data_IF_217272586592
#
_entry.id   IF_217272586592
#
_cell.length_a   1.000
_cell.length_b   1.000
_cell.length_c   1.000
_cell.angle_alpha   90.00
_cell.angle_beta   90.00
_cell.angle_gamma   90.00
#
_symmetry.space_group_name_H-M   'P 1'
#
loop_
_entity.id
_entity.type
_entity.pdbx_description
1 polymer ?
#
# COMPACT_ATOMS: atom_id res chain seq x y z
N UNK A 1 -22.35 51.05 -5.32
CA UNK A 1 -22.60 50.04 -3.80
C UNK A 1 -23.03 48.78 -3.72
N UNK A 2 -24.04 48.58 -4.95
CA UNK A 2 -24.52 47.17 -4.94
C UNK A 2 -23.15 46.04 -5.74
N UNK A 3 -22.84 46.61 -6.53
CA UNK A 3 -21.50 46.24 -7.31
C UNK A 3 -20.37 45.20 -6.19
N UNK A 4 -19.51 46.28 -5.28
CA UNK A 4 -18.93 45.83 -4.54
C UNK A 4 -19.51 45.42 -3.64
N UNK A 5 -20.86 45.14 -3.37
CA UNK A 5 -21.13 43.85 -2.26
C UNK A 5 -21.75 42.57 -3.15
N UNK A 6 -22.15 42.62 -3.92
CA UNK A 6 -21.96 41.14 -5.13
C UNK A 6 -20.74 40.78 -5.18
N UNK A 7 -19.91 41.50 -5.51
CA UNK A 7 -18.49 41.05 -5.78
C UNK A 7 -17.73 40.31 -4.08
N UNK A 8 -18.10 41.21 -3.25
CA UNK A 8 -17.13 40.63 -2.13
C UNK A 8 -18.29 39.47 -1.71
N UNK A 9 -19.52 39.12 -1.45
CA UNK A 9 -19.98 37.62 -2.07
C UNK A 9 -19.42 36.78 -2.71
N UNK A 10 -19.23 37.05 -3.85
CA UNK A 10 -18.70 35.96 -4.48
C UNK A 10 -17.05 35.21 -4.62
N UNK A 11 -16.44 36.25 -3.85
CA UNK A 11 -15.03 36.42 -3.18
C UNK A 11 -15.30 35.41 -1.71
N UNK A 12 -15.98 35.80 -0.97
CA UNK A 12 -16.19 34.74 -0.15
C UNK A 12 -16.75 33.71 -0.56
N UNK A 13 -17.59 32.99 -1.51
CA UNK A 13 -18.03 31.65 -1.71
C UNK A 13 -17.00 30.97 -2.48
N UNK A 14 -16.13 31.54 -3.16
CA UNK A 14 -14.91 31.25 -3.68
C UNK A 14 -13.38 30.52 -2.44
N UNK A 15 -13.58 31.65 -1.25
CA UNK A 15 -13.01 31.46 -0.56
C UNK A 15 -13.55 30.25 0.85
N UNK A 16 -14.65 30.11 0.64
CA UNK A 16 -15.42 28.32 1.51
C UNK A 16 -15.26 27.84 0.63
N UNK A 17 -15.12 27.69 -0.45
CA UNK A 17 -15.25 26.50 -1.19
C UNK A 17 -14.19 25.83 -1.30
N UNK A 18 -12.79 26.86 -1.52
CA UNK A 18 -11.61 26.61 -1.81
C UNK A 18 -10.99 25.50 -0.39
N UNK A 19 -11.46 26.46 1.01
CA UNK A 19 -11.35 25.62 2.53
C UNK A 19 -11.78 24.29 2.84
N UNK A 20 -12.86 24.34 1.86
CA UNK A 20 -13.53 23.11 2.00
C UNK A 20 -12.85 21.50 1.04
N UNK A 21 -12.54 22.31 0.21
CA UNK A 21 -11.88 21.07 -0.51
C UNK A 21 -10.47 20.92 0.23
N UNK A 22 -9.54 22.19 0.76
CA UNK A 22 -8.53 21.87 1.14
C UNK A 22 -8.15 20.97 2.62
N UNK A 23 -9.75 21.13 3.39
CA UNK A 23 -9.96 20.56 4.31
C UNK A 23 -10.25 19.12 3.51
N UNK A 24 -11.09 18.43 2.57
CA UNK A 24 -11.39 17.26 2.23
C UNK A 24 -10.05 16.36 1.58
N UNK A 25 -9.47 17.53 0.75
CA UNK A 25 -8.18 16.51 0.38
C UNK A 25 -7.02 16.81 1.31
N UNK A 26 -6.44 17.60 2.36
CA UNK A 26 -5.84 18.20 2.69
C UNK A 26 -5.46 16.85 4.42
N UNK A 27 -6.18 15.98 4.77
CA UNK A 27 -6.05 14.89 5.45
C UNK A 27 -6.11 13.44 5.73
N UNK A 28 -5.21 12.68 4.46
CA UNK A 28 -4.91 11.60 4.39
C UNK A 28 -3.58 11.31 5.28
N UNK A 29 -3.44 12.08 6.60
CA UNK A 29 -2.17 11.02 7.52
C UNK A 29 -2.93 10.79 8.68
N UNK A 30 -3.97 10.43 8.96
CA UNK A 30 -4.33 10.69 10.05
C UNK A 30 -4.09 8.92 10.39
N UNK A 31 -2.87 8.34 11.06
CA UNK A 31 -2.74 6.90 11.90
C UNK A 31 -4.01 6.67 13.19
N UNK A 32 -4.96 6.53 12.86
CA UNK A 32 -6.32 6.19 13.07
C UNK A 32 -5.64 4.65 13.65
N UNK A 33 -5.09 4.56 15.23
CA UNK A 33 -4.63 3.38 15.86
C UNK A 33 -6.94 3.47 16.21
N UNK A 34 -7.54 2.55 15.60
CA UNK A 34 -8.95 2.30 16.04
C UNK A 34 -8.61 1.07 16.58
N UNK A 35 -9.00 0.62 18.17
CA UNK A 35 -8.88 -0.51 18.66
C UNK A 35 -10.35 -1.16 17.81
N UNK A 36 -10.17 -2.32 16.79
CA UNK A 36 -10.98 -3.36 16.62
C UNK A 36 -11.20 -4.53 17.38
N UNK A 37 -12.57 -4.32 17.51
CA UNK A 37 -13.66 -5.36 18.22
C UNK A 37 -13.42 -6.05 16.60
N UNK A 38 -12.18 -7.06 16.10
CA UNK A 38 -12.39 -7.78 15.04
C UNK A 38 -13.46 -8.72 15.64
N UNK A 39 -14.25 -9.43 15.11
CA UNK A 39 -14.50 -10.75 14.44
C UNK A 39 -13.55 -11.02 13.56
N UNK A 40 -12.48 -12.03 13.77
CA UNK A 40 -11.27 -12.27 13.23
C UNK A 40 -11.78 -12.82 12.00
N UNK A 41 -12.07 -12.29 10.35
CA UNK A 41 -12.49 -13.29 9.40
C UNK A 41 -11.03 -13.52 9.18
N UNK A 42 -11.04 -14.97 9.32
CA UNK A 42 -9.72 -15.59 9.00
C UNK A 42 -9.47 -15.97 7.05
N UNK A 43 -8.74 -14.89 6.78
CA UNK A 43 -8.16 -14.82 5.37
C UNK A 43 -6.99 -16.00 5.24
N UNK A 44 -7.00 -16.85 5.65
CA UNK A 44 -5.99 -18.10 5.45
C UNK A 44 -5.89 -18.77 4.21
N UNK A 45 -7.06 -19.36 3.58
CA UNK A 45 -7.62 -19.68 2.56
C UNK A 45 -7.38 -19.48 1.44
N UNK A 46 -7.38 -17.71 1.85
CA UNK A 46 -7.17 -17.34 0.26
C UNK A 46 -5.73 -16.50 0.10
N UNK A 47 -5.33 -16.61 1.54
CA UNK A 47 -3.60 -16.53 1.62
C UNK A 47 -2.86 -17.64 0.54
N UNK A 48 -3.03 -18.79 1.44
CA UNK A 48 -2.62 -20.06 0.76
C UNK A 48 -2.87 -20.10 -1.39
N UNK A 49 -3.64 -19.95 -1.28
CA UNK A 49 -4.32 -19.72 -2.84
C UNK A 49 -2.97 -18.69 -3.68
N UNK A 50 -2.83 -17.50 -3.13
CA UNK A 50 -1.98 -16.48 -3.45
C UNK A 50 -0.02 -16.88 -3.01
N UNK A 51 -0.17 -18.35 -1.85
CA UNK A 51 1.65 -17.89 -1.55
C UNK A 51 2.13 -18.76 -2.74
N UNK A 52 3.30 -18.01 -2.76
CA UNK A 52 4.36 -18.97 -4.52
C UNK A 52 4.95 -19.95 -3.77
N UNK A 53 5.90 -20.92 -4.12
CA UNK A 53 6.19 -21.57 -4.10
C UNK A 53 7.87 -21.16 -3.56
N UNK A 54 8.05 -20.36 -3.30
CA UNK A 54 9.36 -19.71 -3.19
C UNK A 54 9.03 -18.45 -1.27
N UNK A 55 10.33 -18.53 -1.10
CA UNK A 55 10.22 -17.31 -0.26
C UNK A 55 9.78 -15.94 -0.53
N UNK A 56 8.67 -15.37 -0.33
CA UNK A 56 8.42 -14.12 -1.13
C UNK A 56 7.60 -13.28 -0.21
N UNK A 57 7.69 -11.91 -0.34
CA UNK A 57 6.82 -10.62 0.32
C UNK A 57 5.57 -10.28 -0.20
N UNK A 58 4.60 -10.40 0.53
CA UNK A 58 3.12 -9.90 -0.14
C UNK A 58 4.05 -8.48 -0.26
N UNK A 59 3.46 -7.64 -1.17
CA UNK A 59 3.65 -5.87 -1.82
C UNK A 59 2.57 -5.51 -2.42
N UNK A 60 1.61 -6.43 -2.48
CA UNK A 60 0.58 -5.85 -3.86
C UNK A 60 -0.53 -5.12 -2.67
N UNK A 61 -0.46 -3.63 -2.87
CA UNK A 61 -0.97 -2.80 -2.11
C UNK A 61 -2.48 -3.31 -2.17
N UNK A 62 -3.50 -3.45 -3.48
CA UNK A 62 -4.79 -3.49 -3.49
C UNK A 62 -4.94 -5.16 -2.55
N UNK A 63 -4.13 -5.91 -2.51
CA UNK A 63 -4.50 -7.45 -1.66
C UNK A 63 -4.17 -6.67 0.05
N UNK A 64 -3.49 -6.08 0.16
CA UNK A 64 -3.00 -5.54 1.35
C UNK A 64 -3.95 -4.72 2.03
N UNK A 65 -4.63 -3.48 1.22
CA UNK A 65 -5.83 -3.02 1.55
C UNK A 65 -7.13 -3.77 1.81
N UNK A 66 -7.14 -4.83 1.12
CA UNK A 66 -8.31 -5.54 0.99
C UNK A 66 -8.37 -6.54 2.41
N UNK A 67 -6.93 -7.14 2.66
CA UNK A 67 -6.79 -8.16 4.30
C UNK A 67 -7.09 -6.85 5.06
N UNK A 68 -6.70 -5.32 5.08
CA UNK A 68 -7.16 -4.47 5.98
C UNK A 68 -8.59 -4.32 6.51
N UNK A 69 -9.54 -4.53 5.43
CA UNK A 69 -10.69 -5.06 5.18
C UNK A 69 -11.42 -5.89 5.82
N UNK A 70 -10.24 -7.06 5.82
CA UNK A 70 -11.65 -8.34 6.33
C UNK A 70 -11.64 -8.61 5.22
N UNK A 71 -11.45 -8.69 4.03
CA UNK A 71 -12.27 -9.09 2.24
C UNK A 71 -11.41 -9.91 2.28
N UNK A 72 -11.26 -11.26 2.10
CA UNK A 72 -10.40 -12.52 1.40
C UNK A 72 -11.57 -12.76 -0.48
N UNK A 73 -10.73 -11.58 -1.02
CA UNK A 73 -10.93 -11.99 -2.61
C UNK A 73 -9.95 -12.12 -3.34
N UNK A 74 -10.01 -13.03 -4.54
CA UNK A 74 -8.83 -12.75 -5.35
C UNK A 74 -9.18 -11.48 -6.43
N UNK A 75 -8.21 -11.14 -7.29
CA UNK A 75 -8.65 -9.96 -8.05
C UNK A 75 -8.04 -11.09 -9.44
N UNK A 76 -8.42 -10.63 -10.70
CA UNK A 76 -7.63 -11.59 -11.64
C UNK A 76 -6.35 -11.10 -12.40
N UNK A 77 -6.32 -9.82 -11.77
CA UNK A 77 -4.73 -9.07 -12.04
C UNK A 77 -3.34 -9.93 -11.18
N UNK A 78 -2.48 -9.98 -11.83
CA UNK A 78 -0.66 -10.43 -10.80
C UNK A 78 -1.31 -10.22 -9.57
N UNK A 79 -0.48 -11.01 -9.16
CA UNK A 79 -0.44 -10.72 -7.31
C UNK A 79 1.03 -9.92 -7.04
N UNK A 80 1.28 -9.00 -7.08
CA UNK A 80 2.44 -8.57 -6.86
C UNK A 80 3.45 -8.59 -5.84
N UNK A 81 4.94 -9.25 -5.54
CA UNK A 81 5.33 -9.91 -4.69
C UNK A 81 6.89 -9.57 -5.05
N UNK A 82 7.41 -9.52 -3.70
CA UNK A 82 8.86 -9.23 -3.18
C UNK A 82 9.67 -10.43 -3.58
N UNK A 83 10.66 -10.62 -4.40
CA UNK A 83 11.81 -11.74 -4.01
C UNK A 83 13.03 -11.37 -3.56
N UNK A 84 13.79 -12.07 -2.68
CA UNK A 84 15.13 -11.96 -2.30
C UNK A 84 15.69 -12.15 -3.63
N UNK A 85 17.03 -11.33 -3.88
CA UNK A 85 17.92 -11.59 -5.01
C UNK A 85 18.56 -12.88 -5.70
N UNK A 86 19.07 -13.08 -4.26
CA UNK A 86 19.71 -14.86 -3.89
C UNK A 86 18.38 -16.30 -5.08
N UNK A 87 17.23 -15.95 -5.00
CA UNK A 87 16.46 -16.51 -5.69
C UNK A 87 15.85 -16.79 -6.92
N UNK A 88 16.32 -15.25 -7.47
CA UNK A 88 15.91 -14.70 -8.73
C UNK A 88 16.39 -15.68 -9.91
N UNK A 89 17.18 -16.35 -9.84
CA UNK A 89 17.96 -17.80 -10.86
C UNK A 89 16.44 -19.10 -10.89
N UNK A 90 16.03 -19.33 -9.56
CA UNK A 90 15.29 -20.08 -9.08
C UNK A 90 14.16 -19.93 -10.17
N UNK A 91 13.38 -18.40 -9.81
CA UNK A 91 12.17 -17.93 -10.08
C UNK A 91 12.23 -17.82 -11.51
N UNK A 92 13.03 -17.01 -12.28
CA UNK A 92 13.77 -16.71 -13.56
C UNK A 92 12.96 -18.27 -14.55
N UNK A 93 13.99 -18.80 -13.75
CA UNK A 93 14.13 -20.45 -15.10
C UNK A 93 12.53 -20.68 -14.99
N UNK A 94 11.71 -20.85 -14.09
CA UNK A 94 9.90 -21.32 -13.66
C UNK A 94 9.21 -20.65 -14.01
N UNK A 95 9.21 -19.35 -14.20
CA UNK A 95 8.69 -18.37 -14.79
C UNK A 95 7.30 -18.36 -14.25
N UNK A 96 6.62 -17.79 -13.35
CA UNK A 96 5.55 -17.81 -12.73
C UNK A 96 4.51 -16.37 -13.26
N UNK A 97 3.76 -17.20 -14.03
CA UNK A 97 2.93 -16.29 -14.58
C UNK A 97 1.77 -14.94 -14.03
N UNK A 98 1.35 -15.56 -12.93
CA UNK A 98 0.50 -15.40 -11.92
C UNK A 98 0.94 -13.82 -11.05
N UNK A 99 2.41 -14.29 -11.12
CA UNK A 99 2.91 -12.74 -9.88
C UNK A 99 3.60 -11.79 -10.84
N UNK A 100 3.38 -10.53 -10.27
CA UNK A 100 4.12 -9.37 -10.54
C UNK A 100 5.52 -9.34 -9.89
N UNK A 101 6.80 -9.74 -10.17
CA UNK A 101 7.90 -10.14 -9.50
C UNK A 101 8.77 -8.74 -9.44
N UNK A 102 8.90 -8.33 -8.32
CA UNK A 102 9.88 -7.34 -7.57
C UNK A 102 10.90 -7.78 -6.75
N UNK A 103 12.15 -7.85 -7.44
CA UNK A 103 13.36 -8.03 -6.35
C UNK A 103 13.79 -7.00 -5.96
N UNK A 104 14.69 -7.65 -4.02
CA UNK A 104 14.94 -7.34 -3.46
C UNK A 104 16.29 -7.93 -2.76
N UNK A 105 16.82 -6.90 -2.41
CA UNK A 105 18.35 -7.45 -1.53
C UNK A 105 18.67 -7.06 -0.17
N UNK A 106 19.11 -7.26 0.50
CA UNK A 106 19.14 -7.77 1.72
C UNK A 106 20.40 -7.38 2.38
N UNK A 107 21.03 -5.94 2.39
CA UNK A 107 22.28 -5.73 2.49
C UNK A 107 23.09 -6.41 3.89
N UNK A 108 24.19 -6.63 4.24
CA UNK A 108 23.73 -7.33 5.77
C UNK A 108 24.02 -5.97 6.89
N UNK A 109 24.81 -4.99 6.50
CA UNK A 109 25.29 -4.28 7.11
C UNK A 109 23.89 -3.30 7.35
N UNK A 110 22.78 -3.32 6.97
CA UNK A 110 21.59 -2.22 6.72
C UNK A 110 20.13 -2.98 7.28
N UNK A 111 19.41 -2.00 7.83
CA UNK A 111 18.40 -2.18 8.65
C UNK A 111 17.34 -1.93 7.50
N UNK A 112 17.29 -2.18 6.26
CA UNK A 112 16.25 -1.78 5.40
C UNK A 112 16.55 -2.66 4.36
N UNK A 113 15.63 -3.50 3.49
CA UNK A 113 15.28 -4.02 2.04
C UNK A 113 15.53 -2.98 1.22
N UNK A 114 16.20 -3.51 0.28
CA UNK A 114 16.59 -2.46 -0.69
C UNK A 114 15.48 -2.77 -2.22
N UNK A 115 14.89 -2.35 -2.94
CA UNK A 115 13.95 -2.91 -3.94
C UNK A 115 14.62 -2.43 -4.84
N UNK A 116 14.67 -3.65 -5.86
CA UNK A 116 15.51 -3.59 -7.43
C UNK A 116 14.16 -3.04 -8.56
N UNK A 117 13.58 -1.98 -8.09
CA UNK A 117 12.51 -1.51 -9.24
C UNK A 117 13.26 -0.03 -9.91
N UNK A 118 12.23 0.55 -11.35
CA UNK A 118 11.85 1.32 -11.88
C UNK A 118 12.84 2.88 -11.03
N UNK A 119 12.44 2.75 -9.75
CA UNK A 119 12.82 3.57 -8.23
C UNK A 119 13.16 2.87 -7.71
N UNK A 120 14.49 3.30 -6.91
CA UNK A 120 15.01 2.42 -5.91
C UNK A 120 14.41 2.51 -5.09
N UNK A 121 13.36 1.62 -4.12
CA UNK A 121 12.82 1.94 -2.59
C UNK A 121 13.07 1.41 -1.56
N UNK A 122 13.18 1.90 -0.34
CA UNK A 122 13.84 1.00 0.82
C UNK A 122 12.40 0.87 1.86
N UNK A 123 12.91 -0.24 1.88
CA UNK A 123 11.60 -0.56 3.14
C UNK A 123 12.26 -1.12 4.40
N UNK A 124 12.00 -0.88 5.34
CA UNK A 124 12.83 -1.06 7.02
C UNK A 124 12.37 -2.70 7.10
N UNK A 125 13.58 -3.37 7.50
CA UNK A 125 13.62 -4.64 7.79
C UNK A 125 12.80 -4.78 9.53
N UNK A 126 12.31 -3.83 10.33
CA UNK A 126 12.15 -4.19 12.00
C UNK A 126 10.79 -3.09 11.54
N UNK A 127 9.85 -3.13 11.58
CA UNK A 127 9.06 -1.69 12.24
C UNK A 127 8.92 -1.87 13.42
N UNK A 128 9.66 -1.57 14.19
CA UNK A 128 9.08 -1.53 15.84
C UNK A 128 8.31 -1.11 16.06
N UNK A 129 6.78 -1.71 15.32
CA UNK A 129 5.52 -1.27 15.66
C UNK A 129 5.62 -1.40 17.68
N UNK A 130 5.90 -0.39 18.45
CA UNK A 130 5.57 -0.53 20.06
C UNK A 130 3.84 -0.01 19.84
N UNK A 131 3.70 -1.17 20.47
CA UNK A 131 1.79 -1.72 20.58
C UNK A 131 2.39 -1.00 22.24
#
# INVERSE_FOLDING_TARGET
MRVTRMFALFVATIFVSAIIIFKTHGEEDELYVAELSQEEVNCTSFLDTINPPFPALLIDHRILKLLKRNVCRASKAKVRIAVDVRHSGIVRKAKYPMYDIVYYERPADTDYLRFLDDVTRIIPRQVNLEI
#
